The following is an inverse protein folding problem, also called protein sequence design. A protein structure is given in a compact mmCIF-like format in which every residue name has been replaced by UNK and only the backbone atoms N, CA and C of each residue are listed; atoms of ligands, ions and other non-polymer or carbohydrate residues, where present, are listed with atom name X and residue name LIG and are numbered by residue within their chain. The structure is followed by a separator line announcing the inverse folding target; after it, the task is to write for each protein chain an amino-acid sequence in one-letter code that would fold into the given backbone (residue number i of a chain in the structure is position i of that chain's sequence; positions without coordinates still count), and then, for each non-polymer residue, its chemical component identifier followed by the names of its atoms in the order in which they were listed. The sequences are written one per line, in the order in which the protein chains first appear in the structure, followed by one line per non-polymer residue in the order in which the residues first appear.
data_IF_520537552194
#
_entry.id   IF_520537552194
#
_cell.length_a   1.000
_cell.length_b   1.000
_cell.length_c   1.000
_cell.angle_alpha   90.00
_cell.angle_beta   90.00
_cell.angle_gamma   90.00
#
_symmetry.space_group_name_H-M   'P 1'
#
loop_
_entity.id
_entity.type
_entity.pdbx_description
1 polymer ?
#
# COMPACT_ATOMS: atom_id res chain seq x y z
N UNK A 1 18.71 0.51 -46.17
CA UNK A 1 17.26 0.00 -46.72
C UNK A 1 16.24 0.49 -46.22
N UNK A 2 15.95 1.13 -46.06
CA UNK A 2 14.44 1.67 -45.71
C UNK A 2 13.33 0.92 -45.79
N UNK A 3 13.09 -0.13 -44.73
CA UNK A 3 11.90 -1.16 -45.05
C UNK A 3 10.80 -0.53 -44.44
N UNK A 4 10.08 -0.67 -45.52
CA UNK A 4 8.05 0.37 -45.43
C UNK A 4 7.52 -0.39 -45.81
N UNK A 5 6.63 -0.45 -44.66
CA UNK A 5 5.42 -1.60 -44.63
C UNK A 5 4.06 -0.71 -44.94
N UNK A 6 2.75 -1.41 -46.14
CA UNK A 6 1.76 -1.29 -45.63
C UNK A 6 1.27 -0.81 -44.29
N UNK A 7 1.08 -0.17 -43.76
CA UNK A 7 0.11 -0.38 -42.74
C UNK A 7 -1.23 -0.30 -43.17
N UNK A 8 -2.14 0.47 -43.91
CA UNK A 8 -3.41 0.65 -44.09
C UNK A 8 -3.71 1.55 -45.19
N UNK A 9 -4.66 0.94 -45.75
CA UNK A 9 -5.36 1.76 -47.15
C UNK A 9 -6.54 2.34 -47.17
N UNK A 10 -6.81 3.51 -47.13
CA UNK A 10 -8.56 3.95 -47.06
C UNK A 10 -8.67 5.21 -48.27
N UNK A 11 -9.82 5.25 -48.74
CA UNK A 11 -10.46 6.24 -49.87
C UNK A 11 -10.75 7.61 -49.04
N UNK A 12 -10.21 8.83 -49.78
CA UNK A 12 -10.21 10.37 -49.35
C UNK A 12 -11.71 10.20 -50.09
N UNK A 13 -12.66 10.81 -49.67
CA UNK A 13 -13.60 11.66 -50.80
C UNK A 13 -14.40 10.28 -51.49
N UNK A 14 -14.24 9.19 -51.71
CA UNK A 14 -14.73 8.19 -52.74
C UNK A 14 -14.30 7.81 -53.77
N UNK A 15 -13.25 8.89 -53.89
CA UNK A 15 -12.23 8.85 -55.33
C UNK A 15 -10.98 8.88 -55.16
N UNK A 16 -10.02 9.20 -54.24
CA UNK A 16 -8.62 9.16 -54.02
C UNK A 16 -8.22 8.18 -53.29
N UNK A 17 -7.67 6.87 -53.59
CA UNK A 17 -7.45 6.03 -52.48
C UNK A 17 -5.87 6.53 -52.10
N UNK A 18 -5.49 6.28 -50.38
CA UNK A 18 -4.19 6.79 -50.25
C UNK A 18 -3.66 5.11 -49.44
N UNK A 19 -2.76 4.89 -49.45
CA UNK A 19 -1.46 4.03 -48.97
C UNK A 19 -0.66 4.73 -47.70
N UNK A 20 -1.28 4.34 -46.69
CA UNK A 20 -0.15 4.51 -45.69
C UNK A 20 1.14 3.80 -45.10
N UNK A 21 2.10 4.08 -45.21
CA UNK A 21 3.58 3.05 -45.38
C UNK A 21 4.31 3.83 -43.79
N UNK A 22 4.02 3.02 -43.19
CA UNK A 22 4.94 2.49 -41.86
C UNK A 22 6.45 2.72 -42.25
N UNK A 23 7.21 3.04 -41.83
CA UNK A 23 8.44 3.32 -41.40
C UNK A 23 9.09 2.14 -40.13
N UNK A 24 10.19 2.39 -39.79
CA UNK A 24 11.04 1.87 -38.51
C UNK A 24 10.96 2.74 -37.73
N UNK A 25 10.93 4.04 -37.49
CA UNK A 25 11.05 4.81 -36.71
C UNK A 25 9.10 5.39 -36.75
N UNK A 26 8.61 4.65 -36.86
CA UNK A 26 6.72 4.15 -36.72
C UNK A 26 6.40 5.66 -36.92
N UNK A 27 7.13 6.47 -38.33
CA UNK A 27 5.67 7.22 -38.88
C UNK A 27 5.53 6.80 -40.23
N UNK A 28 4.23 7.30 -39.83
CA UNK A 28 3.30 6.91 -41.27
C UNK A 28 3.31 8.03 -42.88
N UNK A 29 3.68 7.59 -43.72
CA UNK A 29 3.87 8.03 -45.14
C UNK A 29 2.94 7.62 -46.37
N UNK A 30 2.98 9.37 -46.58
CA UNK A 30 1.68 9.00 -47.79
C UNK A 30 2.49 9.85 -49.27
N UNK A 31 3.10 8.77 -50.33
CA UNK A 31 3.41 9.58 -51.84
C UNK A 31 2.83 10.82 -51.84
N UNK A 32 3.39 11.75 -52.52
CA UNK A 32 3.60 12.85 -53.22
C UNK A 32 2.31 12.79 -54.34
N UNK A 33 2.44 11.53 -55.03
CA UNK A 33 1.29 11.39 -56.25
C UNK A 33 -0.74 10.83 -55.75
N UNK A 34 -0.32 10.19 -54.63
CA UNK A 34 -1.36 10.46 -53.58
C UNK A 34 -1.94 11.71 -52.89
N UNK A 35 -1.55 12.56 -52.38
CA UNK A 35 -1.75 13.98 -52.03
C UNK A 35 -1.97 14.43 -53.19
N UNK A 36 -1.19 14.61 -54.24
CA UNK A 36 -1.41 15.75 -55.08
C UNK A 36 -2.98 15.42 -55.58
N UNK A 37 -3.01 13.69 -55.92
CA UNK A 37 -4.51 13.41 -56.75
C UNK A 37 -5.39 13.67 -55.91
N UNK A 38 -5.46 13.32 -54.33
CA UNK A 38 -6.43 13.64 -53.31
C UNK A 38 -6.88 14.85 -52.87
N UNK A 39 -5.88 16.22 -53.23
CA UNK A 39 -6.12 17.82 -53.47
C UNK A 39 -6.68 17.95 -54.71
N UNK A 40 -6.95 17.25 -55.95
CA UNK A 40 -7.39 17.29 -57.32
C UNK A 40 -6.71 17.94 -58.39
N UNK A 41 -5.03 17.92 -58.02
CA UNK A 41 -4.62 18.49 -59.09
C UNK A 41 -4.45 17.10 -60.24
N UNK A 42 -4.81 18.26 -61.19
CA UNK A 42 -4.51 17.04 -62.93
C UNK A 42 -2.84 16.55 -62.92
N UNK A 43 -1.62 17.04 -62.58
CA UNK A 43 -0.81 16.62 -62.42
C UNK A 43 -0.33 16.06 -61.54
N UNK A 44 -0.75 15.44 -60.55
CA UNK A 44 -0.43 15.45 -58.64
C UNK A 44 0.93 15.30 -58.26
N UNK A 45 1.96 14.92 -58.40
CA UNK A 45 3.22 14.33 -58.30
C UNK A 45 4.01 16.08 -58.71
N UNK A 46 3.71 16.46 -59.85
CA UNK A 46 4.58 17.84 -60.30
C UNK A 46 3.64 18.99 -59.93
N UNK A 47 2.64 18.58 -59.46
CA UNK A 47 2.14 19.62 -58.57
C UNK A 47 2.59 20.07 -57.28
N UNK A 48 2.76 18.81 -56.35
CA UNK A 48 3.20 18.40 -54.88
C UNK A 48 4.57 18.94 -54.95
N UNK A 49 5.64 18.27 -56.10
CA UNK A 49 6.82 18.85 -56.61
C UNK A 49 7.07 20.40 -56.36
N UNK A 50 6.48 20.99 -57.21
CA UNK A 50 6.22 22.72 -57.28
C UNK A 50 5.83 23.17 -55.74
N UNK A 51 5.02 22.63 -55.47
CA UNK A 51 5.05 23.32 -53.88
C UNK A 51 6.39 22.91 -52.63
N UNK A 52 6.63 21.46 -53.33
CA UNK A 52 8.09 21.42 -52.56
C UNK A 52 8.87 22.10 -52.81
N UNK A 53 9.32 22.62 -53.81
CA UNK A 53 10.61 23.31 -54.27
C UNK A 53 10.57 24.86 -53.40
N UNK A 54 9.09 25.63 -53.57
CA UNK A 54 8.71 26.80 -53.17
C UNK A 54 8.96 26.66 -51.50
N UNK A 55 8.67 25.73 -50.92
CA UNK A 55 9.21 25.81 -49.48
C UNK A 55 10.08 24.63 -49.15
N UNK A 56 11.14 24.49 -49.66
CA UNK A 56 12.38 23.18 -49.44
C UNK A 56 12.91 23.48 -48.37
N UNK A 57 13.40 24.48 -47.81
CA UNK A 57 13.54 25.03 -46.44
C UNK A 57 13.01 24.17 -45.52
N UNK A 58 11.87 24.25 -45.19
CA UNK A 58 10.76 23.03 -44.73
C UNK A 58 10.20 21.82 -44.99
N UNK A 59 10.02 21.47 -46.12
CA UNK A 59 9.29 20.10 -46.36
C UNK A 59 10.61 19.23 -46.39
N UNK A 60 11.78 19.70 -46.85
CA UNK A 60 12.90 18.84 -47.21
C UNK A 60 13.24 18.05 -45.63
N UNK A 61 12.56 18.80 -44.83
CA UNK A 61 12.72 17.99 -43.11
C UNK A 61 11.65 16.94 -43.08
N UNK A 62 10.42 16.74 -43.92
CA UNK A 62 9.54 16.42 -43.18
C UNK A 62 9.25 15.61 -44.83
N UNK A 63 10.37 15.17 -45.96
CA UNK A 63 10.14 14.40 -46.84
C UNK A 63 10.89 13.43 -46.66
N UNK A 64 11.09 12.17 -47.35
CA UNK A 64 12.01 10.90 -47.63
C UNK A 64 11.70 10.78 -49.38
N UNK A 65 13.12 10.92 -49.95
CA UNK A 65 13.33 9.62 -51.15
C UNK A 65 14.16 8.38 -50.85
N UNK A 66 12.74 7.31 -51.46
CA UNK A 66 12.61 6.14 -51.28
C UNK A 66 12.82 5.79 -52.73
N UNK A 67 14.09 4.94 -52.41
CA UNK A 67 14.51 4.28 -54.12
C UNK A 67 13.24 2.98 -54.27
N UNK A 68 12.64 2.33 -54.92
CA UNK A 68 11.63 1.65 -54.73
C UNK A 68 12.19 0.55 -54.94
N UNK A 69 12.61 -0.80 -54.87
CA UNK A 69 13.61 -1.80 -55.14
C UNK A 69 12.31 -2.56 -55.70
N UNK A 70 10.75 -1.94 -55.32
CA UNK A 70 9.47 -2.55 -55.73
C UNK A 70 9.40 -3.45 -57.43
N UNK A 71 10.45 -4.31 -57.61
CA UNK A 71 10.56 -4.83 -58.75
C UNK A 71 9.56 -6.04 -58.31
N UNK A 72 8.12 -6.34 -58.00
CA UNK A 72 7.56 -7.28 -58.25
C UNK A 72 6.60 -7.63 -57.40
N UNK A 73 5.23 -6.79 -57.42
CA UNK A 73 4.38 -7.08 -56.78
C UNK A 73 3.17 -5.94 -55.90
N UNK A 74 2.93 -5.60 -57.19
CA UNK A 74 0.86 -5.19 -56.54
C UNK A 74 0.54 -3.85 -57.57
N UNK A 75 -0.39 -4.59 -58.35
CA UNK A 75 -0.93 -3.34 -59.65
C UNK A 75 -1.29 -1.88 -58.68
N UNK A 76 -0.54 -0.81 -59.35
CA UNK A 76 -1.48 0.35 -59.88
C UNK A 76 -0.55 1.43 -60.13
N UNK A 77 -0.32 1.84 -61.42
CA UNK A 77 0.14 3.25 -61.49
C UNK A 77 1.61 2.95 -62.19
N UNK A 78 1.43 3.05 -63.66
CA UNK A 78 2.65 3.55 -64.78
C UNK A 78 3.69 2.78 -64.51
N UNK A 79 4.09 1.61 -65.05
CA UNK A 79 5.18 1.06 -65.91
C UNK A 79 5.75 2.11 -67.10
N UNK A 80 6.69 3.13 -66.82
CA UNK A 80 7.36 3.74 -67.70
C UNK A 80 8.24 2.68 -68.73
N UNK A 81 8.54 3.12 -70.13
CA UNK A 81 8.88 1.73 -71.11
C UNK A 81 10.41 1.44 -70.68
N UNK A 82 11.06 1.88 -70.04
CA UNK A 82 12.48 1.68 -69.55
C UNK A 82 13.12 1.28 -68.27
N UNK A 83 11.59 0.41 -67.34
CA UNK A 83 12.15 -0.25 -66.04
C UNK A 83 13.16 0.22 -65.21
N UNK A 84 12.91 1.54 -65.33
CA UNK A 84 14.14 2.66 -64.37
C UNK A 84 13.22 2.27 -62.89
N UNK A 85 14.32 2.19 -61.96
CA UNK A 85 13.46 1.88 -60.75
C UNK A 85 12.80 3.66 -60.29
N UNK A 86 12.03 3.68 -60.29
CA UNK A 86 11.25 5.14 -59.66
C UNK A 86 11.74 5.32 -58.37
N UNK A 87 12.27 6.31 -58.23
CA UNK A 87 12.41 7.36 -56.62
C UNK A 87 10.87 8.25 -56.13
N UNK A 88 10.54 7.57 -55.04
CA UNK A 88 9.25 7.93 -54.77
C UNK A 88 9.42 9.05 -53.62
N UNK A 89 8.87 10.11 -53.49
CA UNK A 89 8.63 11.34 -52.52
C UNK A 89 7.68 10.65 -51.85
N UNK A 90 7.93 10.57 -50.13
CA UNK A 90 7.37 10.41 -49.71
C UNK A 90 7.13 11.52 -48.26
N UNK A 91 5.97 11.83 -47.64
CA UNK A 91 5.49 12.47 -46.72
C UNK A 91 5.43 11.87 -45.60
N UNK A 92 5.82 12.37 -44.67
CA UNK A 92 5.08 12.28 -43.06
C UNK A 92 3.94 13.33 -42.66
N UNK A 93 3.14 13.07 -41.48
CA UNK A 93 2.23 13.46 -41.23
C UNK A 93 2.45 14.91 -41.24
N UNK A 94 3.44 15.77 -40.49
CA UNK A 94 4.07 16.90 -40.25
C UNK A 94 4.45 17.34 -42.26
N UNK A 95 4.78 16.78 -43.11
CA UNK A 95 5.11 17.52 -44.58
C UNK A 95 3.84 17.51 -45.47
N UNK A 96 2.77 16.22 -44.84
CA UNK A 96 1.32 16.39 -45.36
C UNK A 96 0.30 17.50 -45.15
N UNK A 97 0.40 17.94 -43.70
CA UNK A 97 0.19 19.27 -43.43
C UNK A 97 0.76 20.37 -44.20
N UNK A 98 1.86 20.45 -44.07
CA UNK A 98 2.34 21.91 -44.59
C UNK A 98 2.32 21.83 -46.43
N UNK A 99 2.41 20.51 -46.90
CA UNK A 99 1.40 19.98 -48.19
C UNK A 99 -0.07 20.80 -48.27
N UNK A 100 -0.90 20.59 -47.47
CA UNK A 100 -1.99 21.55 -47.44
C UNK A 100 -2.26 23.09 -47.40
N UNK A 101 -1.30 23.07 -46.30
CA UNK A 101 -1.53 24.67 -46.19
C UNK A 101 -1.02 25.54 -47.16
N UNK A 102 -0.12 25.29 -47.88
CA UNK A 102 0.20 25.74 -49.02
C UNK A 102 -0.38 25.22 -50.67
N UNK A 103 -1.35 24.43 -50.32
CA UNK A 103 -2.33 24.31 -51.88
C UNK A 103 -3.34 25.01 -51.68
N UNK A 104 -3.64 25.70 -52.96
CA UNK A 104 -4.55 25.99 -53.39
C UNK A 104 -6.02 25.82 -54.04
N UNK A 105 -6.00 24.30 -53.81
CA UNK A 105 -7.13 23.55 -53.88
C UNK A 105 -8.30 23.70 -53.11
N UNK A 106 -9.61 23.49 -53.21
CA UNK A 106 -10.87 23.33 -52.32
C UNK A 106 -10.62 22.80 -51.45
N UNK A 107 -10.23 21.05 -51.83
CA UNK A 107 -10.31 20.21 -50.99
C UNK A 107 -9.00 19.83 -49.96
N UNK A 108 -8.22 21.09 -49.81
CA UNK A 108 -6.85 21.11 -49.03
C UNK A 108 -7.28 20.75 -47.30
N UNK A 109 -8.18 21.53 -47.06
CA UNK A 109 -8.94 21.59 -46.03
C UNK A 109 -9.27 20.18 -45.21
N UNK A 110 -10.63 19.77 -46.13
CA UNK A 110 -10.83 18.65 -46.04
C UNK A 110 -10.20 17.31 -45.84
N UNK A 111 -9.15 17.40 -46.90
CA UNK A 111 -7.63 16.12 -46.80
C UNK A 111 -6.98 16.47 -45.73
N UNK A 112 -6.28 17.73 -45.32
CA UNK A 112 -5.60 17.85 -43.43
C UNK A 112 -6.61 16.92 -42.95
N UNK A 113 -7.62 17.64 -42.73
CA UNK A 113 -8.68 16.92 -41.29
C UNK A 113 -8.70 15.40 -41.30
N UNK A 114 -8.73 14.96 -42.59
CA UNK A 114 -9.47 13.21 -43.14
C UNK A 114 -8.19 12.65 -42.63
N UNK A 115 -6.80 13.77 -43.09
CA UNK A 115 -5.38 12.39 -43.03
C UNK A 115 -5.32 12.71 -41.60
N UNK A 116 -5.43 13.87 -40.73
CA UNK A 116 -5.03 13.97 -39.48
C UNK A 116 -5.58 12.81 -38.56
N UNK A 117 -7.25 12.36 -38.86
CA UNK A 117 -7.89 11.43 -38.30
C UNK A 117 -7.00 10.09 -38.31
N UNK A 118 -6.76 9.66 -39.65
CA UNK A 118 -6.55 8.34 -39.47
C UNK A 118 -4.74 8.08 -39.23
N UNK A 119 -4.08 9.56 -39.17
CA UNK A 119 -2.81 8.91 -38.45
C UNK A 119 -3.19 8.91 -37.37
N UNK A 120 -4.17 9.73 -36.48
CA UNK A 120 -3.87 9.67 -35.00
C UNK A 120 -4.47 8.38 -34.97
N UNK A 121 -5.71 7.91 -35.47
CA UNK A 121 -5.98 6.21 -34.97
C UNK A 121 -4.72 5.36 -35.40
N UNK A 122 -3.74 5.29 -36.42
CA UNK A 122 -2.99 4.55 -36.71
C UNK A 122 -1.71 5.00 -35.32
N UNK A 123 -1.30 5.78 -35.19
CA UNK A 123 -0.75 6.16 -33.75
C UNK A 123 -1.30 6.02 -32.44
N UNK A 124 -2.20 5.94 -32.24
CA UNK A 124 -3.14 5.29 -30.97
C UNK A 124 -3.41 3.55 -31.11
N UNK A 125 -3.49 3.03 -32.44
CA UNK A 125 -3.61 1.75 -32.41
C UNK A 125 -2.03 1.11 -32.00
N UNK A 126 -0.87 1.89 -32.46
CA UNK A 126 0.20 1.03 -32.19
C UNK A 126 0.84 1.48 -30.79
N UNK A 127 -0.12 2.24 -29.92
CA UNK A 127 0.38 2.31 -28.94
C UNK A 127 -0.47 1.00 -27.62
N UNK A 128 -1.33 0.67 -27.98
CA UNK A 128 -2.62 -0.21 -28.06
C UNK A 128 -1.80 -1.50 -27.96
N UNK A 129 -0.36 -1.81 -29.03
CA UNK A 129 -0.19 -2.91 -29.49
C UNK A 129 1.00 -3.44 -28.15
N UNK A 130 0.88 -4.03 -26.96
CA UNK A 130 2.35 -4.08 -26.44
C UNK A 130 2.68 -5.73 -27.22
N UNK A 131 3.47 -5.93 -27.61
CA UNK A 131 4.20 -7.14 -27.96
C UNK A 131 5.16 -7.69 -27.20
N UNK A 132 4.81 -8.53 -26.11
CA UNK A 132 5.81 -8.98 -25.22
C UNK A 132 6.70 -10.22 -25.72
N UNK A 133 7.65 -10.46 -25.21
CA UNK A 133 8.78 -11.56 -25.92
C UNK A 133 7.77 -12.54 -25.20
N UNK A 134 8.04 -14.40 -25.66
CA UNK A 134 7.87 -15.37 -24.67
C UNK A 134 7.85 -15.52 -24.13
N UNK A 135 9.17 -15.04 -23.33
CA UNK A 135 9.94 -15.14 -22.21
C UNK A 135 9.19 -14.38 -21.14
N UNK A 136 9.11 -12.93 -21.72
CA UNK A 136 7.80 -12.03 -20.64
C UNK A 136 6.33 -12.31 -20.62
N UNK A 137 5.86 -13.16 -21.62
CA UNK A 137 4.51 -13.83 -21.51
C UNK A 137 4.61 -15.06 -20.06
N UNK A 138 6.06 -16.00 -20.57
CA UNK A 138 6.12 -16.85 -19.37
C UNK A 138 6.07 -16.58 -18.26
N UNK A 139 6.82 -15.21 -17.69
CA UNK A 139 6.95 -14.85 -16.43
C UNK A 139 5.97 -14.07 -16.12
N UNK A 140 4.89 -13.52 -16.61
CA UNK A 140 3.51 -12.89 -16.60
C UNK A 140 2.49 -14.17 -16.10
N UNK A 141 2.60 -15.52 -17.07
CA UNK A 141 1.79 -16.19 -16.92
C UNK A 141 1.92 -16.89 -14.74
N UNK A 142 3.48 -17.06 -14.97
CA UNK A 142 3.61 -18.18 -13.66
C UNK A 142 3.43 -17.12 -12.60
N UNK A 143 3.95 -15.66 -12.62
CA UNK A 143 3.81 -14.80 -11.47
C UNK A 143 2.13 -14.85 -11.10
N UNK A 144 1.49 -15.09 -12.18
CA UNK A 144 -0.14 -15.25 -11.86
C UNK A 144 -0.56 -16.32 -11.09
N UNK A 145 0.23 -17.21 -11.11
CA UNK A 145 -0.18 -18.64 -11.05
C UNK A 145 0.46 -18.66 -9.72
N UNK A 146 1.71 -17.96 -9.55
CA UNK A 146 1.97 -18.08 -7.57
C UNK A 146 1.18 -17.01 -6.97
N UNK A 147 0.61 -16.18 -7.39
CA UNK A 147 -0.09 -15.48 -7.08
C UNK A 147 -1.71 -16.18 -6.51
N UNK A 148 -1.95 -17.22 -7.00
CA UNK A 148 -3.34 -17.83 -7.19
C UNK A 148 -3.06 -19.09 -6.37
N UNK A 149 -1.95 -19.46 -6.03
CA UNK A 149 -1.93 -20.07 -4.87
C UNK A 149 -1.46 -19.76 -3.88
N UNK A 150 -1.13 -18.29 -3.77
CA UNK A 150 -0.90 -17.60 -2.61
C UNK A 150 -2.39 -17.22 -1.59
N UNK A 151 -3.22 -17.11 -2.77
CA UNK A 151 -4.61 -16.63 -2.38
C UNK A 151 -5.26 -17.45 -1.82
N UNK A 152 -5.17 -18.75 -2.13
CA UNK A 152 -5.22 -20.12 -1.50
C UNK A 152 -4.95 -20.28 0.28
N UNK A 153 -3.67 -19.89 0.61
CA UNK A 153 -2.60 -20.25 1.47
C UNK A 153 -3.57 -19.40 2.47
N UNK A 154 -3.46 -17.93 1.65
CA UNK A 154 -4.67 -16.61 2.83
C UNK A 154 -6.01 -17.56 3.21
N UNK A 155 -6.93 -17.89 2.57
CA UNK A 155 -8.13 -17.94 2.79
C UNK A 155 -8.30 -19.33 3.48
N UNK A 156 -7.25 -20.07 3.58
CA UNK A 156 -6.96 -21.22 4.40
C UNK A 156 -6.31 -20.39 5.85
N UNK A 157 -5.43 -20.02 5.98
CA UNK A 157 -5.29 -19.20 7.32
C UNK A 157 -6.20 -18.18 7.23
N UNK A 158 -6.69 -17.65 6.91
CA UNK A 158 -8.33 -16.81 7.58
C UNK A 158 -9.21 -18.08 8.34
N UNK A 159 -9.32 -19.00 7.63
CA UNK A 159 -10.64 -20.34 8.27
C UNK A 159 -9.96 -20.26 9.12
N UNK A 160 -8.73 -21.03 9.60
CA UNK A 160 -7.61 -21.33 10.47
C UNK A 160 -7.85 -20.44 11.43
N UNK A 161 -7.71 -19.00 11.49
CA UNK A 161 -8.21 -18.05 12.35
C UNK A 161 -9.33 -17.59 13.37
N UNK A 162 -10.35 -18.01 12.36
CA UNK A 162 -11.62 -17.90 12.47
C UNK A 162 -11.97 -19.33 13.76
N UNK A 163 -11.42 -20.66 13.53
CA UNK A 163 -11.75 -21.42 14.29
C UNK A 163 -11.20 -21.48 15.64
N UNK A 164 -9.51 -20.69 15.76
CA UNK A 164 -8.54 -20.19 16.59
C UNK A 164 -9.64 -19.22 17.74
N UNK A 165 -10.00 -18.10 16.97
CA UNK A 165 -10.97 -17.01 17.45
C UNK A 165 -12.52 -17.81 18.32
N UNK A 166 -12.42 -18.89 17.79
CA UNK A 166 -14.48 -19.64 18.43
C UNK A 166 -13.52 -20.30 19.60
N UNK A 167 -12.39 -21.20 19.94
CA UNK A 167 -12.18 -21.53 20.85
C UNK A 167 -11.43 -21.23 22.02
N UNK A 168 -11.05 -19.83 21.66
CA UNK A 168 -10.69 -19.15 22.55
C UNK A 168 -11.84 -18.19 23.32
N UNK A 169 -13.15 -18.10 22.68
CA UNK A 169 -14.23 -17.43 23.35
C UNK A 169 -14.63 -18.83 23.95
N UNK A 170 -15.36 -19.77 23.54
CA UNK A 170 -15.46 -21.12 24.46
C UNK A 170 -14.33 -21.03 25.80
N UNK A 171 -12.91 -21.18 25.45
CA UNK A 171 -12.43 -21.20 27.17
C UNK A 171 -12.68 -19.91 27.89
N UNK A 172 -12.55 -18.60 27.39
CA UNK A 172 -13.34 -17.56 28.01
C UNK A 172 -14.57 -18.16 28.79
N UNK A 173 -15.40 -18.16 28.05
CA UNK A 173 -16.95 -19.13 28.59
C UNK A 173 -16.38 -19.93 29.93
N UNK A 174 -15.64 -21.02 29.14
CA UNK A 174 -15.53 -21.61 30.43
C UNK A 174 -14.43 -21.33 31.99
N UNK A 175 -13.66 -20.62 31.69
CA UNK A 175 -12.95 -19.78 32.69
C UNK A 175 -14.33 -18.90 33.57
N UNK A 176 -15.09 -18.32 32.81
CA UNK A 176 -16.26 -17.38 33.78
C UNK A 176 -16.82 -18.38 34.31
N UNK A 177 -17.59 -19.48 34.00
CA UNK A 177 -17.96 -20.76 34.53
C UNK A 177 -17.43 -21.26 36.07
N UNK A 178 -16.11 -21.22 35.27
CA UNK A 178 -15.34 -21.58 36.60
C UNK A 178 -15.18 -20.36 37.96
N UNK A 179 -14.82 -19.77 37.20
CA UNK A 179 -14.93 -18.27 38.49
C UNK A 179 -16.45 -18.19 38.96
N UNK A 180 -17.54 -17.93 38.59
CA UNK A 180 -18.74 -18.32 39.29
C UNK A 180 -18.83 -19.25 40.33
N UNK A 181 -18.25 -20.34 39.81
CA UNK A 181 -18.03 -21.70 40.94
C UNK A 181 -17.50 -21.61 42.22
N UNK A 182 -15.97 -21.05 41.84
CA UNK A 182 -15.42 -20.76 42.58
C UNK A 182 -15.62 -19.72 44.08
N UNK A 183 -16.69 -18.42 43.28
CA UNK A 183 -17.15 -17.31 44.07
C UNK A 183 -18.26 -17.94 44.65
N UNK A 184 -18.65 -19.47 44.86
CA UNK A 184 -19.76 -19.95 45.52
C UNK A 184 -19.02 -20.80 46.56
N UNK A 185 -17.88 -21.38 46.41
CA UNK A 185 -17.26 -22.02 47.47
C UNK A 185 -16.54 -21.49 48.39
N UNK A 186 -15.47 -20.48 47.44
CA UNK A 186 -14.66 -19.50 48.36
C UNK A 186 -15.89 -18.40 49.40
N UNK A 187 -15.87 -18.27 50.28
CA UNK A 187 -16.49 -17.01 50.49
C UNK A 187 -15.76 -15.74 50.06
N UNK A 188 -16.15 -14.37 49.71
CA UNK A 188 -16.05 -13.53 49.32
C UNK A 188 -14.84 -12.60 50.37
N UNK A 189 -13.86 -12.26 49.20
CA UNK A 189 -13.11 -11.99 50.46
C UNK A 189 -13.72 -10.56 51.13
N UNK A 190 -13.58 -10.67 52.37
CA UNK A 190 -14.42 -9.93 52.84
C UNK A 190 -13.10 -8.90 52.81
N UNK A 191 -13.47 -7.78 52.49
CA UNK A 191 -12.18 -6.38 52.80
C UNK A 191 -13.31 -6.05 54.04
N UNK A 192 -12.94 -5.98 54.99
CA UNK A 192 -13.55 -4.96 55.94
C UNK A 192 -13.15 -3.55 55.44
N UNK A 193 -14.09 -2.90 56.48
CA UNK A 193 -13.87 -1.48 55.92
C UNK A 193 -12.44 -1.01 56.50
N UNK A 194 -12.35 -1.73 57.56
CA UNK A 194 -10.85 -0.81 57.65
C UNK A 194 -9.35 -1.14 56.89
N UNK A 195 -9.63 -2.37 56.16
CA UNK A 195 -8.73 -3.06 55.03
C UNK A 195 -8.54 -2.10 53.91
N UNK A 196 -9.92 -1.71 53.15
CA UNK A 196 -10.59 -0.86 52.39
C UNK A 196 -9.61 0.46 51.98
N UNK A 197 -10.32 1.05 53.31
CA UNK A 197 -9.39 2.23 54.54
C UNK A 197 -7.93 2.42 53.88
N UNK A 198 -6.99 1.41 54.12
CA UNK A 198 -5.79 1.53 54.10
C UNK A 198 -4.93 1.20 53.17
N UNK A 199 -5.80 0.23 52.24
CA UNK A 199 -5.24 0.39 51.08
C UNK A 199 -5.20 1.30 50.44
N UNK A 200 -6.24 2.19 50.44
CA UNK A 200 -6.80 3.22 49.72
C UNK A 200 -5.43 4.59 50.04
N UNK A 201 -5.45 4.62 51.49
CA UNK A 201 -4.27 5.24 51.96
C UNK A 201 -2.64 4.64 51.63
N UNK A 202 -2.23 3.61 50.89
CA UNK A 202 -0.95 2.78 50.98
C UNK A 202 -0.85 3.60 49.52
N UNK A 203 -2.14 2.90 48.74
CA UNK A 203 -2.05 3.25 47.58
C UNK A 203 -1.79 5.26 47.17
N UNK A 204 -2.02 5.63 47.68
CA UNK A 204 -1.61 6.71 47.69
C UNK A 204 -0.04 7.37 48.21
N UNK A 205 0.09 6.94 49.36
CA UNK A 205 1.79 7.03 49.84
C UNK A 205 2.49 6.34 48.47
N UNK A 206 1.91 5.31 47.71
CA UNK A 206 2.96 4.99 46.68
C UNK A 206 2.99 6.35 45.69
N UNK A 207 1.67 6.78 45.33
CA UNK A 207 1.99 7.71 44.05
C UNK A 207 2.31 8.94 44.67
N UNK A 208 2.90 9.29 45.92
CA UNK A 208 3.38 10.55 46.49
C UNK A 208 5.07 10.36 46.16
N UNK A 209 5.46 8.57 46.66
CA UNK A 209 7.08 8.06 46.34
C UNK A 209 6.78 7.92 44.97
N UNK A 210 6.68 8.48 44.38
CA UNK A 210 6.68 7.77 42.37
C UNK A 210 6.63 6.40 42.27
N UNK A 211 6.05 5.44 42.95
CA UNK A 211 5.65 3.84 42.81
C UNK A 211 4.72 3.77 41.65
N UNK A 212 4.93 2.90 40.51
CA UNK A 212 4.53 2.75 39.64
C UNK A 212 4.16 1.21 39.79
N UNK A 213 4.48 0.48 39.96
CA UNK A 213 4.16 -1.07 39.77
C UNK A 213 3.61 -1.45 41.33
N UNK A 214 3.20 -2.82 41.57
CA UNK A 214 2.77 -3.72 42.21
C UNK A 214 3.98 -4.20 43.56
N UNK A 215 4.66 -4.60 42.70
CA UNK A 215 5.94 -4.91 43.79
C UNK A 215 6.53 -3.48 44.37
N UNK A 216 6.71 -2.60 43.66
CA UNK A 216 6.78 -1.09 44.71
C UNK A 216 5.99 -0.78 45.91
N UNK A 217 4.26 -1.09 45.34
CA UNK A 217 3.51 -1.33 46.33
C UNK A 217 3.94 -2.37 47.34
N UNK A 218 4.25 -3.02 47.62
CA UNK A 218 4.24 -4.65 48.32
C UNK A 218 5.28 -4.11 49.27
N UNK A 219 6.17 -3.17 48.93
CA UNK A 219 7.64 -2.66 49.14
C UNK A 219 7.20 -2.07 50.81
N UNK A 220 6.23 -1.13 50.53
CA UNK A 220 5.77 -0.17 51.18
C UNK A 220 4.87 -1.40 52.62
N UNK A 221 4.27 -2.28 52.56
CA UNK A 221 3.68 -3.09 53.39
C UNK A 221 4.79 -4.11 54.49
N UNK A 222 5.66 -4.10 53.51
CA UNK A 222 6.91 -5.17 54.03
C UNK A 222 7.57 -4.19 55.10
N UNK A 223 7.77 -2.40 54.53
CA UNK A 223 8.11 -1.44 55.38
C UNK A 223 6.79 -1.54 56.76
N UNK A 224 6.17 -1.37 56.42
CA UNK A 224 4.75 -0.97 57.95
C UNK A 224 5.21 -2.20 58.25
N UNK A 225 5.82 -3.23 58.15
CA UNK A 225 5.46 -4.80 58.90
C UNK A 225 6.76 -4.61 59.54
N UNK A 226 7.90 -4.03 59.10
CA UNK A 226 9.67 -4.25 59.55
C UNK A 226 8.94 -3.11 61.31
N UNK A 227 8.58 -1.68 60.61
CA UNK A 227 8.10 -0.70 61.48
C UNK A 227 7.22 -1.29 63.10
N UNK A 228 6.29 -2.30 62.71
CA UNK A 228 5.64 -2.78 63.84
C UNK A 228 6.45 -4.13 64.59
N UNK A 229 7.37 -4.73 63.72
CA UNK A 229 8.06 -5.70 64.67
C UNK A 229 9.44 -4.69 65.44
N UNK A 230 9.95 -3.25 64.66
CA UNK A 230 10.92 -2.83 65.26
C UNK A 230 11.01 -1.62 66.42
N UNK A 231 10.17 -0.55 65.67
CA UNK A 231 9.50 0.09 66.69
C UNK A 231 7.98 0.45 67.56
N UNK A 232 7.15 -0.58 67.77
CA UNK A 232 6.26 -0.88 68.56
C UNK A 232 6.48 -2.48 69.50
N UNK A 233 8.01 -3.36 68.67
CA UNK A 233 8.10 -4.51 69.66
C UNK A 233 7.18 -5.43 69.72
N UNK A 234 6.58 -5.33 68.49
CA UNK A 234 5.31 -6.83 68.11
C UNK A 234 6.03 -7.77 67.55
N UNK A 235 5.69 -9.02 67.95
CA UNK A 235 5.74 -10.65 67.16
C UNK A 235 4.86 -10.75 66.61
N UNK A 236 4.82 -9.96 65.17
CA UNK A 236 3.85 -10.27 64.02
C UNK A 236 3.73 -12.23 64.19
N UNK A 237 4.24 -12.76 64.18
CA UNK A 237 4.94 -14.23 63.44
C UNK A 237 4.02 -15.01 64.91
N UNK A 238 3.86 -14.83 66.06
CA UNK A 238 3.22 -15.27 67.21
C UNK A 238 1.81 -14.87 66.97
N UNK A 239 1.63 -13.59 66.77
CA UNK A 239 -0.07 -13.37 65.99
C UNK A 239 -0.14 -14.06 64.92
N UNK A 240 0.05 -14.05 64.13
CA UNK A 240 -0.21 -15.08 62.84
C UNK A 240 -0.50 -16.81 63.20
N UNK A 241 0.54 -17.14 64.00
CA UNK A 241 0.14 -18.45 64.29
C UNK A 241 -0.90 -18.52 65.43
N UNK A 242 -1.51 -17.65 66.35
CA UNK A 242 -2.47 -17.82 66.99
C UNK A 242 -3.88 -17.27 66.17
N UNK A 243 -3.55 -16.76 65.63
CA UNK A 243 -4.91 -16.33 64.49
C UNK A 243 -5.30 -17.98 63.54
N UNK A 244 -3.93 -18.39 62.83
CA UNK A 244 -4.07 -20.04 62.57
C UNK A 244 -4.97 -21.10 63.23
N UNK A 245 -4.69 -20.48 64.31
CA UNK A 245 -5.11 -22.04 65.32
C UNK A 245 -6.74 -21.65 65.81
N UNK A 246 -6.76 -20.62 65.21
CA UNK A 246 -9.08 -19.87 65.62
C UNK A 246 -9.21 -20.25 64.10
N UNK A 247 -8.69 -21.04 63.05
CA UNK A 247 -8.83 -21.07 61.77
C UNK A 247 -9.07 -22.96 61.20
N UNK A 248 -9.65 -23.22 61.01
CA UNK A 248 -10.22 -24.82 60.85
C UNK A 248 -9.42 -25.18 59.39
N UNK A 249 -9.71 -23.87 58.10
CA UNK A 249 -9.12 -24.74 57.53
C UNK A 249 -7.98 -23.71 56.23
N UNK A 250 -7.75 -22.78 56.83
CA UNK A 250 -6.43 -21.79 55.94
C UNK A 250 -5.10 -22.00 56.77
N UNK A 251 -4.27 -22.64 55.40
CA UNK A 251 -2.85 -22.96 55.54
C UNK A 251 -2.35 -21.60 55.01
N UNK A 252 -2.75 -20.78 54.55
CA UNK A 252 -2.12 -19.73 54.12
C UNK A 252 -2.44 -18.31 54.11
N UNK A 253 -2.47 -17.28 55.10
CA UNK A 253 -2.99 -16.21 55.52
C UNK A 253 -2.20 -14.71 55.58
N UNK A 254 -2.73 -13.93 55.22
CA UNK A 254 -2.00 -12.87 54.34
C UNK A 254 -1.63 -12.18 55.83
N UNK A 255 -0.60 -11.45 56.41
CA UNK A 255 -0.61 -10.83 57.41
C UNK A 255 -1.28 -9.31 57.97
N UNK A 256 -1.81 -8.71 56.82
CA UNK A 256 -2.96 -7.91 56.85
C UNK A 256 -4.02 -8.29 57.15
N UNK A 257 -4.57 -9.81 57.34
CA UNK A 257 -5.68 -10.28 57.23
C UNK A 257 -5.93 -10.75 59.04
N UNK A 258 -4.27 -10.98 59.32
CA UNK A 258 -4.13 -10.80 60.76
C UNK A 258 -4.10 -10.00 61.93
N UNK A 259 -3.38 -8.98 61.30
CA UNK A 259 -3.68 -7.15 61.53
C UNK A 259 -4.87 -6.95 61.75
N UNK A 260 -6.22 -7.08 60.91
CA UNK A 260 -7.51 -6.96 60.83
C UNK A 260 -8.60 -7.54 61.67
N UNK A 261 -7.84 -8.59 62.03
CA UNK A 261 -8.76 -9.13 62.99
C UNK A 261 -8.57 -8.64 64.62
N UNK A 262 -7.19 -8.03 64.80
CA UNK A 262 -6.90 -7.51 66.16
C UNK A 262 -7.23 -5.98 66.30
N UNK A 263 -8.09 -5.11 66.79
CA UNK A 263 -8.08 -3.70 67.16
C UNK A 263 -6.77 -2.94 67.41
N UNK A 264 -5.94 -3.41 68.45
CA UNK A 264 -4.46 -2.89 68.69
C UNK A 264 -3.87 -2.87 67.55
N UNK A 265 -3.59 -4.35 66.67
CA UNK A 265 -2.60 -4.50 65.66
C UNK A 265 -3.45 -3.51 64.51
N UNK A 266 -4.58 -3.03 64.69
CA UNK A 266 -5.35 -2.39 63.29
C UNK A 266 -4.79 -0.71 63.56
N UNK A 267 -4.38 -0.45 65.27
CA UNK A 267 -4.51 1.32 65.61
C UNK A 267 -2.49 1.30 65.45
N UNK A 268 -2.28 0.22 65.52
CA UNK A 268 -0.89 0.85 65.53
C UNK A 268 -0.51 0.94 64.01
N UNK A 269 -0.88 -0.27 63.09
CA UNK A 269 -0.51 -0.14 61.41
C UNK A 269 -1.58 0.92 60.91
N UNK A 270 -2.52 1.72 61.51
CA UNK A 270 -3.13 2.84 60.87
C UNK A 270 -1.86 4.10 61.36
N UNK A 271 -1.74 4.03 62.32
CA UNK A 271 -0.44 5.20 63.33
C UNK A 271 0.82 5.10 62.11
N UNK A 272 1.39 3.91 61.64
CA UNK A 272 2.53 3.98 60.98
C UNK A 272 2.08 4.57 59.90
N UNK A 273 0.43 3.76 58.92
CA UNK A 273 0.53 4.51 57.93
C UNK A 273 0.70 5.89 57.17
N UNK A 274 -0.58 6.21 58.89
CA UNK A 274 -0.63 8.08 58.46
C UNK A 274 0.90 8.94 58.97
N UNK A 275 1.93 8.38 59.79
CA UNK A 275 2.86 8.75 59.78
C UNK A 275 4.36 8.54 59.27
N UNK A 276 4.20 7.71 57.54
CA UNK A 276 4.97 6.35 56.90
C UNK A 276 6.23 7.52 56.46
N UNK A 277 5.45 8.88 55.35
CA UNK A 277 6.50 9.48 54.95
C UNK A 277 7.15 10.60 55.93
N UNK A 278 6.97 10.49 57.66
CA UNK A 278 7.79 11.39 58.24
C UNK A 278 8.90 10.58 59.18
N UNK A 279 7.84 8.87 58.70
CA UNK A 279 9.45 8.02 60.06
C UNK A 279 10.26 7.40 59.03
N UNK A 280 9.97 7.82 57.47
CA UNK A 280 10.70 7.14 56.00
C UNK A 280 11.48 8.47 56.15
N UNK A 281 11.45 9.71 55.66
CA UNK A 281 12.43 10.55 55.55
C UNK A 281 13.13 10.62 56.57
N UNK A 282 12.88 10.45 58.64
CA UNK A 282 14.05 10.14 59.17
C UNK A 282 14.73 9.34 59.48
N UNK A 283 14.40 8.17 58.98
CA UNK A 283 15.30 6.94 58.56
C UNK A 283 16.50 7.37 57.57
N UNK A 284 16.31 8.03 56.56
CA UNK A 284 16.89 8.66 55.53
C UNK A 284 18.10 9.26 55.96
N UNK A 285 17.78 10.08 57.36
CA UNK A 285 18.56 11.19 57.62
C UNK A 285 19.72 10.27 58.68
N UNK A 286 19.21 8.98 59.05
CA UNK A 286 20.22 8.53 60.35
C UNK A 286 20.92 7.85 59.45
N UNK A 287 20.63 7.16 58.52
CA UNK A 287 21.27 5.84 57.70
C UNK A 287 22.77 6.56 56.75
N UNK A 288 22.31 8.16 56.53
CA UNK A 288 23.30 9.02 55.91
C UNK A 288 24.46 10.17 56.77
N UNK A 289 24.39 9.66 58.14
CA UNK A 289 25.06 10.44 59.29
C UNK A 289 26.11 9.38 59.97
#
# INVERSE_FOLDING_TARGET
MNNLKLVETDVFNEIATCDFWGNINNEYLVTREQIGRALGYKNPSEAIKKIHMKHRDRLDNYSCLIKSDFSRGVRSGAIDSNGAIQDRMFYNRKGIMEICRWSRQPLADKFMDWCWEIMDRLISNSLNTVTLSREEYSMIVNAANEVGQLNKVNEQLTRQLQIISAQNTTMQDKLSRIWQKIMLIVPPVHYSSWKNKMSQKIVSLAKILGYTNDDDRKSIYGDIYNMMKSGYDIDLDSYKENYLLSQTDCKNVAMIDVIDSDTVLRDIFEEIVDRYIQIKSGMEVINNA
#
